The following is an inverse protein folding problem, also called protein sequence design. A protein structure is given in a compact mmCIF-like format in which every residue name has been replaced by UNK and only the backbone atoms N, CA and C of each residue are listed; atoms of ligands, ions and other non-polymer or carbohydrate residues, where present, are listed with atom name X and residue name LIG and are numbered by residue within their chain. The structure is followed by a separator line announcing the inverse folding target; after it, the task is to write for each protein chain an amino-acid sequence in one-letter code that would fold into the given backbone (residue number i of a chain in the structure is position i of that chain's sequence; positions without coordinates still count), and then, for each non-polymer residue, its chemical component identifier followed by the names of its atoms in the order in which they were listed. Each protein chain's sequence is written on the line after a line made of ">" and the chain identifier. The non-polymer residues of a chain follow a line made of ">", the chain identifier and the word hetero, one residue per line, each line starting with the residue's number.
data_IF_711042862983
#
_entry.id   IF_711042862983
#
_cell.length_a   1.000
_cell.length_b   1.000
_cell.length_c   1.000
_cell.angle_alpha   90.00
_cell.angle_beta   90.00
_cell.angle_gamma   90.00
#
_symmetry.space_group_name_H-M   'P 1'
#
loop_
_entity.id
_entity.type
_entity.pdbx_description
1 polymer ?
#
# COMPACT_ATOMS: atom_id res chain seq x y z
N UNK A 1 -10.46 8.33 -11.25
CA UNK A 1 -9.95 9.14 -10.32
C UNK A 1 -8.10 9.17 -10.41
N UNK A 2 -7.49 10.35 -10.20
CA UNK A 2 -6.04 10.52 -10.17
C UNK A 2 -5.72 10.15 -8.63
N UNK A 3 -5.21 9.57 -7.83
CA UNK A 3 -5.06 9.13 -6.12
C UNK A 3 -3.46 8.80 -6.17
N UNK A 4 -2.86 9.61 -5.27
CA UNK A 4 -1.22 8.88 -5.10
C UNK A 4 -1.05 8.98 -3.22
N UNK A 5 -1.25 7.82 -2.96
CA UNK A 5 -1.02 7.54 -0.91
C UNK A 5 0.67 7.87 -0.99
N UNK A 6 0.73 8.26 0.03
CA UNK A 6 2.10 8.68 0.19
C UNK A 6 1.98 7.86 1.97
N UNK A 7 2.74 7.07 2.16
CA UNK A 7 3.05 6.49 3.62
C UNK A 7 4.58 6.20 4.02
N UNK A 8 4.67 6.90 4.68
CA UNK A 8 5.88 7.39 5.82
C UNK A 8 6.42 6.51 7.19
N UNK A 9 5.21 5.48 7.34
CA UNK A 9 5.18 5.17 8.56
C UNK A 9 5.43 3.51 9.02
N UNK A 10 6.05 2.94 9.81
CA UNK A 10 6.22 1.23 9.80
C UNK A 10 5.19 0.13 10.15
N UNK A 11 4.56 1.64 11.21
CA UNK A 11 2.83 0.98 11.62
C UNK A 11 2.06 -0.22 10.37
N UNK A 12 2.24 -1.00 10.91
CA UNK A 12 1.79 -2.42 9.65
C UNK A 12 0.28 -2.33 9.89
N UNK A 13 -0.81 -1.97 11.15
CA UNK A 13 -2.03 -1.65 11.20
C UNK A 13 -2.08 -0.67 9.41
N UNK A 14 -1.33 0.44 9.80
CA UNK A 14 -1.19 1.46 8.89
C UNK A 14 -1.44 1.38 7.57
N UNK A 15 -0.19 0.61 7.46
CA UNK A 15 0.43 0.56 5.84
C UNK A 15 -1.25 -0.67 5.56
N UNK A 16 -1.63 -1.55 6.00
CA UNK A 16 -2.63 -2.54 5.34
C UNK A 16 -3.86 -1.52 5.16
N UNK A 17 -4.12 -0.99 5.94
CA UNK A 17 -5.24 -0.11 5.58
C UNK A 17 -5.26 0.61 4.53
N UNK A 18 -4.13 1.45 4.70
CA UNK A 18 -3.91 2.43 3.45
C UNK A 18 -3.53 1.74 2.01
N UNK A 19 -2.65 0.56 2.03
CA UNK A 19 -2.89 -0.28 1.15
C UNK A 19 -4.10 -1.06 0.34
N UNK A 20 -5.11 -1.62 1.72
CA UNK A 20 -6.31 -2.35 1.40
C UNK A 20 -6.94 -0.62 0.56
N UNK A 21 -6.99 0.20 0.88
CA UNK A 21 -8.17 1.41 0.15
C UNK A 21 -7.35 1.55 -1.08
N UNK A 22 -6.24 1.43 -1.34
CA UNK A 22 -5.45 1.66 -2.96
C UNK A 22 -6.25 0.26 -3.31
N UNK A 23 -5.82 -0.71 -3.43
CA UNK A 23 -6.68 -2.12 -3.84
C UNK A 23 -8.15 -2.22 -4.21
N UNK A 24 -8.77 -0.88 -3.57
CA UNK A 24 -10.44 -0.46 -3.65
C UNK A 24 -10.24 0.59 -4.89
N UNK A 25 -9.47 1.38 -4.65
CA UNK A 25 -9.60 2.14 -5.69
C UNK A 25 -9.11 2.05 -7.59
N UNK A 26 -7.81 0.98 -7.38
CA UNK A 26 -7.64 -0.04 -8.70
C UNK A 26 -9.19 -0.92 -8.74
N UNK A 27 -9.41 -1.47 -8.16
CA UNK A 27 -10.53 -2.21 -8.34
C UNK A 27 -11.83 -1.55 -9.08
N UNK A 28 -12.34 -0.45 -8.74
CA UNK A 28 -12.68 0.52 -9.25
C UNK A 28 -12.41 1.28 -10.41
N UNK A 29 -11.35 1.02 -11.22
CA UNK A 29 -10.92 1.55 -12.30
C UNK A 29 -10.26 2.98 -11.78
N UNK A 30 -9.79 3.72 -10.60
CA UNK A 30 -8.96 4.61 -10.49
C UNK A 30 -7.35 4.47 -10.82
N UNK A 31 -7.12 5.29 -11.20
CA UNK A 31 -5.08 5.69 -11.35
C UNK A 31 -4.84 5.45 -10.18
N UNK A 32 -4.25 4.62 -9.38
CA UNK A 32 -3.40 4.78 -8.20
C UNK A 32 -1.99 4.39 -8.23
N UNK A 33 -1.21 5.68 -7.78
CA UNK A 33 -0.06 5.60 -7.25
C UNK A 33 0.07 5.51 -5.53
N UNK A 34 1.33 4.55 -4.78
CA UNK A 34 1.61 4.45 -3.69
C UNK A 34 3.38 4.41 -4.05
N UNK A 35 3.80 5.92 -2.99
CA UNK A 35 4.71 6.05 -2.70
C UNK A 35 5.52 5.88 -1.36
N UNK A 36 6.22 4.80 -1.00
CA UNK A 36 6.71 4.37 0.27
C UNK A 36 7.58 5.02 0.60
N UNK A 37 7.85 6.01 1.80
CA UNK A 37 9.06 6.78 2.11
C UNK A 37 9.43 6.69 3.93
N UNK A 38 10.67 7.55 4.01
CA UNK A 38 11.01 7.29 5.47
C UNK A 38 10.95 5.77 6.19
N UNK A 39 10.34 5.92 6.76
CA UNK A 39 10.08 4.29 7.59
C UNK A 39 9.00 3.65 7.08
N UNK A 40 8.21 3.73 5.98
CA UNK A 40 7.32 2.85 5.25
C UNK A 40 8.37 2.14 4.20
N UNK A 41 9.55 2.77 3.92
CA UNK A 41 10.67 1.68 3.21
C UNK A 41 10.61 0.60 4.15
N UNK A 42 10.22 0.50 4.81
CA UNK A 42 10.54 -0.91 5.56
C UNK A 42 9.38 -2.09 5.37
N UNK A 43 8.33 -1.48 5.21
CA UNK A 43 6.97 -2.24 5.00
C UNK A 43 7.03 -3.71 4.21
N UNK A 44 8.13 -4.36 4.46
CA UNK A 44 7.92 -6.19 4.15
C UNK A 44 8.30 -6.04 5.22
N UNK A 45 9.00 -5.73 6.68
CA UNK A 45 8.80 -6.43 8.00
C UNK A 45 7.84 -5.53 8.50
N UNK A 46 7.03 -4.84 8.22
CA UNK A 46 5.86 -3.97 9.01
C UNK A 46 4.49 -4.64 9.24
N UNK A 47 4.37 -6.24 8.57
CA UNK A 47 3.33 -6.95 8.42
C UNK A 47 3.42 -7.58 10.21
N UNK A 48 2.00 -8.00 10.01
CA UNK A 48 1.74 -9.23 11.05
C UNK A 48 1.05 -10.58 10.36
N UNK A 49 0.47 -10.89 11.94
CA UNK A 49 -0.61 -12.13 11.11
C UNK A 49 -1.90 -11.45 10.80
N UNK A 50 -2.29 -10.59 11.62
CA UNK A 50 -3.75 -10.03 11.90
C UNK A 50 -3.73 -8.67 10.13
N UNK A 51 -2.54 -8.12 10.34
CA UNK A 51 -2.52 -7.52 8.99
C UNK A 51 -1.20 -7.72 8.28
N UNK A 52 -1.64 -8.16 6.99
CA UNK A 52 -0.84 -8.76 6.22
C UNK A 52 -0.51 -8.02 4.89
N UNK A 53 0.30 -7.19 5.29
CA UNK A 53 0.73 -5.88 4.60
C UNK A 53 1.80 -5.98 3.56
N UNK A 54 1.54 -7.65 3.33
CA UNK A 54 2.92 -8.22 1.64
C UNK A 54 1.19 -8.83 1.02
N UNK A 55 0.70 -9.35 1.45
CA UNK A 55 -0.19 -9.68 0.67
C UNK A 55 -1.05 -8.53 -0.11
N UNK A 56 -1.25 -7.36 0.58
CA UNK A 56 -1.74 -5.94 -0.23
C UNK A 56 -1.40 -5.48 -1.16
N UNK A 57 0.11 -5.56 -1.03
CA UNK A 57 1.06 -4.74 -2.12
C UNK A 57 1.30 -5.55 -2.94
N UNK A 58 1.22 -6.78 -2.99
CA UNK A 58 1.45 -8.34 -4.33
C UNK A 58 -0.45 -7.69 -4.76
N UNK A 59 -1.08 -7.75 -4.58
CA UNK A 59 -2.60 -7.26 -4.72
C UNK A 59 -2.62 -6.05 -5.88
N UNK A 60 -1.60 -5.05 -5.26
CA UNK A 60 -1.57 -3.86 -5.56
C UNK A 60 -0.51 -3.82 -6.79
N UNK A 61 0.40 -4.12 -7.20
CA UNK A 61 1.31 -4.35 -8.08
C UNK A 61 0.76 -5.03 -9.19
N UNK A 62 -0.48 -5.19 -9.33
CA UNK A 62 -0.95 -5.83 -10.68
C UNK A 62 -1.25 -4.90 -11.79
N UNK A 63 -1.75 -4.18 -11.13
CA UNK A 63 -2.32 -3.14 -11.76
C UNK A 63 -1.87 -1.45 -11.60
N UNK A 64 -1.46 -1.00 -10.25
CA UNK A 64 -0.71 0.11 -9.64
C UNK A 64 0.33 0.69 -9.66
N UNK A 65 0.72 1.86 -9.57
CA UNK A 65 2.40 2.62 -9.62
C UNK A 65 2.72 2.26 -8.29
N UNK A 66 3.44 1.11 -8.00
CA UNK A 66 4.30 1.54 -6.84
C UNK A 66 5.91 2.13 -6.65
N UNK A 67 6.09 2.69 -5.71
CA UNK A 67 7.38 3.36 -5.91
C UNK A 67 8.19 3.60 -4.24
N UNK A 68 9.23 3.52 -4.17
CA UNK A 68 10.10 2.95 -2.76
C UNK A 68 11.38 4.13 -3.12
#
# INVERSE_FOLDING_TARGET
>A
MQVLFIISTDDGETIYNAMRMANIGIKKGDEVGVFMLGKGVLFEKSGSKEFDVMEQINQFTEKGDFYV
#
